data_IF_883623318567
#
_entry.id   IF_883623318567
#
_cell.length_a   1.000
_cell.length_b   1.000
_cell.length_c   1.000
_cell.angle_alpha   90.00
_cell.angle_beta   90.00
_cell.angle_gamma   90.00
#
_symmetry.space_group_name_H-M   'P 1'
#
loop_
_entity.id
_entity.type
_entity.pdbx_description
1 polymer ?
#
# COMPACT_ATOMS: atom_id res chain seq x y z
N UNK A 1 8.92 30.18 21.63
CA UNK A 1 8.78 30.32 19.72
C UNK A 1 8.40 28.88 19.63
N UNK A 2 7.67 28.54 19.18
CA UNK A 2 7.67 27.09 18.02
C UNK A 2 7.82 27.33 16.73
N UNK A 3 8.80 26.34 16.55
CA UNK A 3 9.26 26.83 15.15
C UNK A 3 8.46 26.44 13.76
N UNK A 4 7.83 27.34 13.31
CA UNK A 4 7.03 26.91 12.42
C UNK A 4 7.94 25.91 11.25
N UNK A 5 6.89 24.69 11.12
CA UNK A 5 7.41 24.07 10.00
C UNK A 5 7.23 24.50 8.73
N UNK A 6 8.40 24.26 7.73
CA UNK A 6 8.34 24.49 6.41
C UNK A 6 7.38 23.60 5.30
N UNK A 7 6.95 23.45 4.25
CA UNK A 7 5.83 22.34 3.52
C UNK A 7 6.82 21.17 3.58
N UNK A 8 8.25 20.46 3.35
CA UNK A 8 8.34 19.58 3.34
C UNK A 8 8.95 19.06 4.67
N UNK A 9 8.89 19.48 5.64
CA UNK A 9 8.75 18.91 7.06
C UNK A 9 7.83 18.40 7.69
N UNK A 10 6.40 19.79 6.93
CA UNK A 10 5.31 19.09 7.38
C UNK A 10 4.99 17.48 6.85
N UNK A 11 5.21 17.82 5.48
CA UNK A 11 4.87 16.24 4.61
C UNK A 11 5.20 15.22 5.51
N UNK A 12 7.17 14.90 5.33
CA UNK A 12 7.70 14.33 6.44
C UNK A 12 7.45 14.14 8.04
N UNK A 13 6.85 14.79 8.66
CA UNK A 13 6.05 14.26 9.44
C UNK A 13 4.80 13.83 9.28
N UNK A 14 4.22 14.44 8.75
CA UNK A 14 2.68 13.44 8.42
C UNK A 14 3.30 11.91 7.78
N UNK A 15 4.01 11.91 6.92
CA UNK A 15 4.70 10.38 6.62
C UNK A 15 4.62 9.77 7.94
N UNK A 16 5.81 10.11 8.63
CA UNK A 16 6.66 9.45 9.81
C UNK A 16 5.24 9.31 10.57
N UNK A 17 4.19 9.69 10.68
CA UNK A 17 3.10 9.61 11.95
C UNK A 17 2.51 8.47 11.21
N UNK A 18 1.50 8.59 10.37
CA UNK A 18 0.57 7.90 9.32
C UNK A 18 0.76 6.75 8.93
N UNK A 19 2.51 6.52 7.75
CA UNK A 19 2.50 5.24 7.10
C UNK A 19 2.62 4.04 8.06
N UNK A 20 3.34 4.41 9.21
CA UNK A 20 3.70 3.12 10.38
C UNK A 20 2.41 2.65 10.82
N UNK A 21 1.35 3.38 10.99
CA UNK A 21 -0.43 2.93 11.48
C UNK A 21 -0.64 2.39 10.32
N UNK A 22 -0.86 2.76 9.28
CA UNK A 22 -1.45 2.25 8.35
C UNK A 22 -0.81 0.50 7.74
N UNK A 23 0.45 0.65 7.95
CA UNK A 23 1.25 -0.67 7.97
C UNK A 23 0.69 -1.62 8.72
N UNK A 24 0.82 -0.81 10.13
CA UNK A 24 0.50 -2.10 11.61
C UNK A 24 -1.01 -2.48 11.18
N UNK A 25 -2.20 -1.49 10.66
CA UNK A 25 -3.18 -1.77 10.73
C UNK A 25 -3.45 -2.86 9.07
N UNK A 26 -2.72 -2.83 8.13
CA UNK A 26 -2.35 -3.91 7.05
C UNK A 26 -1.88 -5.43 7.81
N UNK A 27 -0.75 -5.34 8.51
CA UNK A 27 -0.23 -6.45 9.10
C UNK A 27 -1.23 -7.30 10.29
N UNK A 28 -2.02 -6.46 10.92
CA UNK A 28 -2.59 -6.77 11.74
C UNK A 28 -3.66 -7.68 10.91
N UNK A 29 -4.76 -6.99 10.10
CA UNK A 29 -5.62 -7.79 9.05
C UNK A 29 -4.85 -9.30 8.32
N UNK A 30 -3.92 -9.27 8.55
CA UNK A 30 -3.12 -10.33 7.57
C UNK A 30 -3.19 -11.76 8.78
N UNK A 31 -2.71 -10.72 10.18
CA UNK A 31 -2.48 -11.96 11.12
C UNK A 31 -3.97 -12.11 11.60
N UNK A 32 -4.71 -11.15 11.62
CA UNK A 32 -6.02 -11.90 12.72
C UNK A 32 -6.60 -12.85 11.02
N UNK A 33 -6.30 -12.76 10.02
CA UNK A 33 -7.22 -13.42 8.93
C UNK A 33 -6.74 -15.29 9.33
N UNK A 34 -5.37 -15.05 9.18
CA UNK A 34 -4.33 -16.38 9.62
C UNK A 34 -4.39 -16.78 10.87
N UNK A 35 -4.62 -16.11 12.21
CA UNK A 35 -4.54 -16.45 13.51
C UNK A 35 -6.60 -17.50 13.55
N UNK A 36 -7.51 -16.86 12.59
CA UNK A 36 -8.89 -17.58 12.47
C UNK A 36 -8.91 -18.71 11.66
N UNK A 37 -7.90 -18.69 10.60
CA UNK A 37 -7.85 -20.00 10.09
C UNK A 37 -8.12 -21.55 10.71
N UNK A 38 -9.00 -22.21 10.58
CA UNK A 38 -8.64 -23.72 11.17
C UNK A 38 -8.51 -24.49 10.05
N UNK A 39 -7.32 -25.27 10.27
CA UNK A 39 -6.12 -25.79 8.84
C UNK A 39 -7.04 -27.28 8.78
N UNK A 40 -7.84 -27.66 9.94
CA UNK A 40 -8.68 -29.10 9.68
C UNK A 40 -9.73 -28.78 8.69
N UNK A 41 -10.74 -27.49 8.78
CA UNK A 41 -11.71 -27.51 7.96
C UNK A 41 -11.17 -27.05 6.63
N UNK A 42 -10.12 -26.63 6.38
CA UNK A 42 -9.46 -26.46 5.04
C UNK A 42 -9.02 -27.81 4.18
N UNK A 43 -8.03 -28.46 4.90
CA UNK A 43 -7.77 -29.82 4.46
C UNK A 43 -9.10 -30.52 4.24
N UNK A 44 -9.59 -31.15 4.98
CA UNK A 44 -11.23 -31.80 4.75
C UNK A 44 -12.20 -31.31 3.82
N UNK A 45 -11.84 -30.09 2.94
CA UNK A 45 -12.21 -29.65 1.24
C UNK A 45 -11.41 -29.69 0.40
N UNK A 46 -9.98 -29.97 0.78
CA UNK A 46 -9.29 -30.21 -0.43
C UNK A 46 -9.39 -31.42 -0.28
N UNK A 47 -9.35 -32.55 0.78
CA UNK A 47 -9.28 -33.70 0.67
C UNK A 47 -10.70 -34.29 -0.44
N UNK A 48 -11.52 -33.51 -0.63
CA UNK A 48 -12.74 -33.48 -1.36
C UNK A 48 -12.57 -32.88 -2.95
N UNK A 49 -11.53 -32.33 -3.03
CA UNK A 49 -11.24 -31.74 -4.33
C UNK A 49 -11.99 -30.48 -4.21
N UNK A 50 -12.14 -30.00 -3.30
CA UNK A 50 -13.55 -28.75 -3.25
C UNK A 50 -12.47 -27.35 -2.83
N UNK A 51 -11.44 -27.06 -4.15
CA UNK A 51 -10.58 -25.53 -3.77
C UNK A 51 -11.39 -24.31 -3.54
N UNK A 52 -12.88 -24.23 -4.11
CA UNK A 52 -13.53 -23.11 -3.52
C UNK A 52 -14.22 -23.01 -2.33
N UNK A 53 -14.53 -24.23 -1.21
CA UNK A 53 -14.66 -24.25 -0.66
C UNK A 53 -13.61 -24.14 0.85
N UNK A 54 -12.13 -24.91 0.23
CA UNK A 54 -11.10 -24.66 0.89
C UNK A 54 -10.72 -23.06 0.90
N UNK A 55 -10.80 -22.09 0.17
CA UNK A 55 -10.43 -20.47 0.24
C UNK A 55 -11.46 -20.65 1.48
N UNK A 56 -12.95 -20.96 0.88
CA UNK A 56 -13.81 -19.70 2.37
C UNK A 56 -13.72 -20.50 3.54
N UNK A 57 -13.18 -21.65 3.62
CA UNK A 57 -12.89 -21.91 5.22
C UNK A 57 -11.74 -21.28 5.61
N UNK A 58 -11.27 -20.36 4.76
CA UNK A 58 -9.77 -19.22 5.24
C UNK A 58 -10.52 -17.79 5.50
N UNK A 59 -12.31 -17.24 5.51
CA UNK A 59 -12.39 -16.53 6.10
C UNK A 59 -11.86 -14.95 5.42
N UNK A 60 -11.50 -15.28 4.40
CA UNK A 60 -10.56 -13.73 3.78
C UNK A 60 -12.15 -12.90 3.30
N UNK A 61 -12.31 -11.84 4.45
CA UNK A 61 -13.47 -11.19 4.58
C UNK A 61 -12.91 -9.64 4.61
N UNK A 62 -13.67 -8.85 3.57
CA UNK A 62 -13.67 -7.50 3.91
C UNK A 62 -13.44 -7.04 5.43
N UNK A 63 -13.83 -7.49 5.95
CA UNK A 63 -14.20 -6.98 7.84
C UNK A 63 -12.79 -7.11 8.65
N UNK A 64 -12.31 -8.26 8.07
CA UNK A 64 -10.63 -8.23 8.66
C UNK A 64 -9.82 -6.79 8.32
N UNK A 65 -9.94 -5.78 7.58
CA UNK A 65 -9.33 -4.62 7.07
C UNK A 65 -10.08 -3.31 7.62
N UNK A 66 -11.06 -3.61 8.43
CA UNK A 66 -11.56 -2.28 9.36
C UNK A 66 -10.27 -1.63 9.90
N UNK A 67 -9.32 -1.99 10.36
CA UNK A 67 -9.10 -1.22 11.28
C UNK A 67 -7.90 -0.51 10.04
N UNK A 68 -7.55 -0.95 8.78
CA UNK A 68 -6.80 -0.45 7.87
C UNK A 68 -7.69 1.22 7.34
N UNK A 69 -9.15 0.23 7.03
CA UNK A 69 -9.90 1.57 6.08
C UNK A 69 -9.93 3.12 7.61
N UNK A 70 -10.18 2.23 8.95
CA UNK A 70 -9.78 3.19 9.94
C UNK A 70 -8.63 4.06 9.80
N UNK A 71 -7.53 3.46 10.06
CA UNK A 71 -6.49 4.19 9.87
C UNK A 71 -6.42 5.43 8.51
N UNK A 72 -6.59 4.95 7.52
CA UNK A 72 -7.20 5.41 6.12
C UNK A 72 -7.92 6.68 6.47
N UNK A 73 -8.94 6.56 7.08
CA UNK A 73 -9.92 7.76 7.40
C UNK A 73 -8.91 8.93 8.53
N UNK A 74 -8.70 8.39 9.49
CA UNK A 74 -7.66 9.65 9.96
C UNK A 74 -6.31 10.24 9.75
N UNK A 75 -5.66 9.38 8.19
CA UNK A 75 -5.06 9.87 7.67
C UNK A 75 -5.46 11.41 6.74
N UNK A 76 -6.86 11.05 6.26
CA UNK A 76 -6.76 11.59 5.70
C UNK A 76 -8.02 13.14 5.67
N UNK A 77 -8.14 13.00 7.14
CA UNK A 77 -9.36 13.92 8.17
C UNK A 77 -7.61 14.83 8.53
N UNK A 78 -6.74 14.23 8.94
CA UNK A 78 -5.84 15.07 9.52
C UNK A 78 -4.62 16.04 8.15
N UNK A 79 -4.94 15.25 6.81
CA UNK A 79 -4.40 15.51 6.08
C UNK A 79 -5.22 17.27 5.48
N UNK A 80 -6.43 17.12 5.46
CA UNK A 80 -7.49 17.86 5.29
C UNK A 80 -7.19 19.57 6.66
N UNK A 81 -7.27 18.82 7.60
CA UNK A 81 -6.97 19.38 8.79
C UNK A 81 -5.85 20.45 8.84
N UNK A 82 -4.48 19.53 8.18
CA UNK A 82 -3.42 20.56 7.65
C UNK A 82 -3.83 21.63 6.99
N UNK A 83 -4.43 21.08 5.64
CA UNK A 83 -4.35 21.93 4.69
C UNK A 83 -5.17 23.04 4.95
N UNK A 84 -6.19 23.10 5.82
CA UNK A 84 -6.99 24.48 6.16
C UNK A 84 -6.31 25.24 7.23
N UNK A 85 -5.59 24.57 8.28
CA UNK A 85 -4.48 25.36 9.09
C UNK A 85 -3.66 26.01 8.27
N UNK A 86 -3.39 25.60 7.20
CA UNK A 86 -2.36 26.66 6.61
C UNK A 86 -2.77 27.29 5.52
N UNK A 87 -4.14 27.50 5.66
CA UNK A 87 -4.71 27.90 4.15
C UNK A 87 -4.50 29.74 4.61
N UNK A 88 -4.05 30.69 4.01
CA UNK A 88 -3.88 32.12 4.69
C UNK A 88 -5.29 32.65 4.55
N UNK A 89 -5.02 33.37 5.30
CA UNK A 89 -6.29 34.41 5.98
C UNK A 89 -7.41 35.05 4.61
N UNK A 90 -8.14 34.44 4.37
CA UNK A 90 -9.45 34.89 3.69
C UNK A 90 -10.49 36.22 3.80
N UNK A 91 -10.23 36.96 2.83
CA UNK A 91 -11.38 38.14 3.51
C UNK A 91 -12.66 38.36 2.55
N UNK A 92 -13.55 38.80 2.54
CA UNK A 92 -15.31 38.40 1.51
C UNK A 92 -14.81 40.27 0.81
N UNK A 93 -15.74 40.63 -0.02
CA UNK A 93 -15.66 41.75 -0.31
C UNK A 93 -15.96 43.01 0.71
N UNK A 94 -16.30 42.98 1.63
CA UNK A 94 -16.78 43.68 2.72
C UNK A 94 -15.42 43.72 3.68
N UNK A 95 -14.52 42.87 3.41
CA UNK A 95 -13.01 43.12 4.78
C UNK A 95 -13.45 42.18 5.84
N UNK A 96 -14.39 41.33 6.02
CA UNK A 96 -14.39 40.45 7.39
C UNK A 96 -13.78 39.37 6.71
N UNK A 97 -12.95 38.72 7.98
CA UNK A 97 -12.35 37.47 7.88
C UNK A 97 -13.06 36.18 7.37
N UNK A 98 -13.08 35.28 6.28
CA UNK A 98 -13.29 34.12 6.14
C UNK A 98 -13.39 32.82 7.09
N UNK A 99 -14.34 32.14 7.93
CA UNK A 99 -13.71 31.17 8.52
C UNK A 99 -13.62 29.82 8.03
N UNK A 100 -12.52 29.63 7.83
CA UNK A 100 -12.13 28.40 6.64
C UNK A 100 -12.65 27.12 7.46
N UNK A 101 -13.13 26.37 6.97
CA UNK A 101 -13.18 24.92 8.07
C UNK A 101 -13.07 23.85 7.42
N UNK A 102 -12.28 22.27 7.68
CA UNK A 102 -12.27 21.84 7.32
C UNK A 102 -13.87 20.54 7.63
N UNK A 103 -14.45 20.38 6.06
CA UNK A 103 -15.91 19.33 6.73
C UNK A 103 -15.23 17.75 5.84
N UNK A 104 -14.90 16.77 6.98
CA UNK A 104 -14.31 15.17 6.70
C UNK A 104 -15.81 14.72 6.22
N UNK A 105 -17.03 15.35 6.50
CA UNK A 105 -18.48 14.87 6.52
C UNK A 105 -19.13 15.61 5.32
N UNK A 106 -18.54 16.70 4.37
CA UNK A 106 -18.68 16.89 3.18
C UNK A 106 -18.81 15.42 2.34
N UNK A 107 -20.31 15.53 1.82
CA UNK A 107 -20.33 14.66 0.18
C UNK A 107 -19.40 14.17 -0.28
N UNK A 108 -18.19 15.30 -1.04
CA UNK A 108 -17.23 14.76 -1.91
C UNK A 108 -16.01 14.14 -0.94
N UNK A 109 -15.85 14.77 0.45
CA UNK A 109 -14.88 13.46 1.40
C UNK A 109 -15.28 12.63 1.37
N UNK A 110 -16.88 12.61 1.89
CA UNK A 110 -17.36 11.28 2.23
C UNK A 110 -17.30 10.06 0.75
N UNK A 111 -17.92 10.33 -0.35
CA UNK A 111 -17.89 10.29 -1.35
C UNK A 111 -16.32 9.17 -2.15
N UNK A 112 -14.90 10.25 -1.42
CA UNK A 112 -13.74 9.47 -1.69
C UNK A 112 -13.58 9.25 -1.07
N UNK A 113 -13.98 8.71 0.29
CA UNK A 113 -13.45 8.20 1.49
C UNK A 113 -14.10 6.92 1.60
N UNK A 114 -15.18 7.00 1.16
CA UNK A 114 -16.30 5.47 0.91
C UNK A 114 -15.33 4.33 -0.48
N UNK A 115 -15.36 5.58 -1.76
CA UNK A 115 -15.10 4.44 -2.71
C UNK A 115 -13.79 4.25 -3.07
N UNK A 116 -12.66 4.99 -2.48
CA UNK A 116 -11.38 4.55 -2.21
C UNK A 116 -11.35 3.87 -1.31
N UNK A 117 -11.72 3.73 0.05
CA UNK A 117 -11.56 2.15 1.10
C UNK A 117 -12.14 0.82 0.69
N UNK A 118 -13.18 0.87 0.08
CA UNK A 118 -13.91 -0.03 -0.61
C UNK A 118 -13.26 -0.74 -2.31
N UNK A 119 -12.74 -0.13 -2.84
CA UNK A 119 -11.73 -0.16 -4.19
C UNK A 119 -10.43 -1.09 -3.16
N UNK A 120 -9.65 -0.51 -2.30
CA UNK A 120 -8.49 -0.73 -1.82
C UNK A 120 -8.88 -2.12 -1.25
N UNK A 121 -9.90 -2.28 -0.48
CA UNK A 121 -10.20 -3.98 0.70
C UNK A 121 -10.44 -4.43 -0.55
N UNK A 122 -11.88 -4.44 -1.20
CA UNK A 122 -12.02 -5.09 -2.13
C UNK A 122 -10.66 -6.34 -3.57
N UNK A 123 -9.88 -4.90 -3.43
CA UNK A 123 -8.95 -5.20 -4.65
C UNK A 123 -7.42 -6.01 -3.57
N UNK A 124 -7.79 -6.11 -2.28
CA UNK A 124 -6.75 -6.99 -1.17
C UNK A 124 -7.23 -7.65 -1.44
N UNK A 125 -8.75 -8.48 -1.16
CA UNK A 125 -8.93 -9.42 -0.69
C UNK A 125 -9.12 -10.50 -2.69
N UNK A 126 -9.77 -10.05 -3.39
CA UNK A 126 -9.67 -10.46 -4.82
C UNK A 126 -7.99 -10.64 -4.80
N UNK A 127 -7.30 -9.80 -5.31
CA UNK A 127 -5.79 -10.24 -5.09
C UNK A 127 -4.99 -11.86 -3.88
N UNK A 128 -5.97 -11.51 -2.63
CA UNK A 128 -5.45 -13.01 -1.85
C UNK A 128 -6.53 -14.24 -2.57
N UNK A 129 -7.85 -13.94 -2.22
CA UNK A 129 -7.97 -15.15 -3.23
C UNK A 129 -7.63 -15.58 -4.52
N UNK A 130 -7.09 -15.24 -5.35
CA UNK A 130 -6.35 -15.13 -6.59
C UNK A 130 -5.18 -16.18 -6.24
N UNK A 131 -4.61 -15.21 -5.84
CA UNK A 131 -3.16 -16.19 -4.93
C UNK A 131 -2.92 -17.25 -4.33
N UNK A 132 -4.09 -17.26 -3.53
CA UNK A 132 -4.42 -18.75 -3.06
C UNK A 132 -4.94 -19.78 -3.90
N UNK A 133 -6.26 -19.33 -4.62
CA UNK A 133 -6.59 -20.32 -5.62
C UNK A 133 -5.57 -20.91 -6.63
N UNK A 134 -4.56 -20.08 -7.46
CA UNK A 134 -3.39 -20.05 -7.47
C UNK A 134 -2.50 -21.18 -7.13
N UNK A 135 -2.30 -21.28 -6.06
CA UNK A 135 -1.36 -21.75 -4.93
C UNK A 135 -1.97 -23.05 -4.94
N UNK A 136 -3.07 -23.20 -4.46
CA UNK A 136 -3.62 -24.25 -4.17
C UNK A 136 -3.66 -25.32 -5.28
N UNK A 137 -4.27 -24.55 -6.77
CA UNK A 137 -3.98 -25.27 -7.59
C UNK A 137 -2.78 -25.83 -8.23
N UNK A 138 -1.75 -25.41 -8.17
CA UNK A 138 -0.26 -25.60 -8.40
C UNK A 138 0.09 -26.65 -7.58
N UNK A 139 -0.14 -26.45 -6.41
CA UNK A 139 0.16 -27.72 -5.26
C UNK A 139 -0.86 -28.95 -5.32
N UNK A 140 -2.08 -28.96 -5.58
CA UNK A 140 -2.25 -30.28 -6.36
C UNK A 140 -2.46 -30.87 -7.36
N UNK A 141 -1.65 -30.06 -8.61
CA UNK A 141 -1.20 -30.68 -9.71
C UNK A 141 0.20 -30.98 -9.48
N UNK A 142 0.92 -30.78 -8.64
CA UNK A 142 2.14 -31.37 -8.53
C UNK A 142 2.40 -32.84 -7.72
N UNK A 143 1.17 -33.33 -7.11
CA UNK A 143 0.46 -34.28 -6.04
C UNK A 143 1.15 -34.17 -4.58
N UNK A 144 1.12 -32.66 -4.29
CA UNK A 144 1.11 -32.65 -2.58
C UNK A 144 0.21 -33.22 -2.47
N UNK A 145 -0.08 -33.55 -0.89
CA UNK A 145 -0.94 -33.97 -0.04
C UNK A 145 -1.89 -32.69 0.21
N UNK A 146 -3.53 -32.59 0.77
CA UNK A 146 -3.95 -31.69 0.79
C UNK A 146 -3.44 -31.10 2.23
N UNK A 147 -2.67 -31.51 3.33
CA UNK A 147 -2.29 -30.97 4.42
C UNK A 147 -1.13 -29.96 4.08
N UNK A 148 -0.77 -30.89 3.21
CA UNK A 148 0.92 -30.25 2.92
C UNK A 148 0.39 -28.61 2.53
N UNK A 149 -0.27 -28.57 0.79
CA UNK A 149 -0.76 -27.58 0.33
C UNK A 149 -1.35 -26.48 1.12
N UNK A 150 -2.09 -27.35 2.47
CA UNK A 150 -3.03 -26.00 3.15
C UNK A 150 -2.25 -25.36 4.04
N UNK A 151 -1.01 -25.94 4.97
CA UNK A 151 0.11 -25.52 5.80
C UNK A 151 1.17 -25.02 4.49
N UNK A 152 1.08 -24.56 3.36
CA UNK A 152 1.77 -23.67 2.52
C UNK A 152 1.38 -22.30 2.30
N UNK A 153 -0.32 -22.38 2.43
CA UNK A 153 -0.62 -21.34 2.41
C UNK A 153 -0.93 -20.59 3.95
N UNK A 154 -0.99 -21.46 4.83
CA UNK A 154 -1.23 -20.74 6.52
C UNK A 154 -0.35 -20.61 7.20
N UNK A 155 0.95 -20.99 6.51
CA UNK A 155 1.86 -21.45 7.29
C UNK A 155 2.08 -22.02 8.64
N UNK A 156 3.62 -22.68 9.46
CA UNK A 156 3.65 -23.54 10.55
C UNK A 156 3.26 -22.45 11.86
N UNK A 157 2.66 -23.35 13.07
CA UNK A 157 2.40 -22.43 14.28
C UNK A 157 3.73 -22.13 14.53
N UNK A 158 4.25 -21.09 15.07
CA UNK A 158 5.60 -20.77 16.19
C UNK A 158 4.93 -21.27 17.68
N UNK A 159 6.21 -22.33 18.01
CA UNK A 159 5.51 -22.58 19.06
C UNK A 159 5.68 -21.47 20.44
N UNK A 160 6.49 -20.23 20.29
CA UNK A 160 6.81 -19.09 21.01
C UNK A 160 5.91 -18.57 21.46
N UNK A 161 5.19 -17.94 19.92
CA UNK A 161 4.29 -17.12 20.47
C UNK A 161 3.02 -17.79 19.77
N UNK A 162 2.89 -19.08 19.92
CA UNK A 162 1.80 -19.69 19.34
C UNK A 162 0.44 -19.49 18.64
N UNK A 163 1.39 -18.61 17.57
CA UNK A 163 0.86 -18.13 16.32
C UNK A 163 1.26 -18.55 14.85
N UNK A 164 0.15 -18.61 14.45
CA UNK A 164 0.93 -19.04 12.75
C UNK A 164 1.46 -17.33 11.73
N UNK A 165 2.64 -18.67 11.52
CA UNK A 165 3.49 -17.11 10.95
C UNK A 165 3.88 -18.01 9.39
N UNK A 166 4.60 -17.15 8.36
CA UNK A 166 4.96 -17.22 6.84
C UNK A 166 3.37 -18.02 6.33
N UNK A 167 3.70 -18.70 5.46
CA UNK A 167 2.97 -19.10 4.56
C UNK A 167 2.51 -18.04 2.76
N UNK A 168 1.33 -17.74 2.77
CA UNK A 168 0.95 -16.67 1.88
C UNK A 168 -0.30 -15.57 2.36
N UNK A 169 -0.58 -16.05 2.83
CA UNK A 169 -1.53 -14.85 3.12
C UNK A 169 -0.91 -13.92 3.81
N UNK A 170 -1.55 -12.66 3.11
CA UNK A 170 -1.13 -11.13 2.79
C UNK A 170 -0.47 -11.10 1.45
N UNK A 171 -0.12 -11.88 0.82
CA UNK A 171 0.84 -11.67 -0.21
C UNK A 171 -0.36 -12.04 -1.68
N UNK A 172 0.24 -11.04 -2.73
CA UNK A 172 0.02 -10.89 -4.27
C UNK A 172 0.09 -12.05 -4.68
N UNK A 173 -0.69 -12.73 -5.53
CA UNK A 173 -0.34 -14.04 -6.84
C UNK A 173 1.09 -14.30 -7.19
N UNK A 174 1.90 -13.16 -7.18
CA UNK A 174 3.15 -12.31 -8.04
C UNK A 174 3.91 -12.90 -6.88
N UNK A 175 3.78 -12.27 -5.47
CA UNK A 175 4.99 -12.20 -4.34
C UNK A 175 4.76 -13.88 -3.92
N UNK A 176 3.87 -14.33 -3.49
CA UNK A 176 3.37 -16.05 -3.71
C UNK A 176 4.19 -17.50 -4.49
N UNK A 177 4.23 -16.83 -5.59
CA UNK A 177 5.53 -17.53 -6.31
C UNK A 177 6.57 -16.90 -6.39
N UNK A 178 7.00 -16.06 -6.03
CA UNK A 178 8.33 -15.79 -5.25
C UNK A 178 8.83 -16.66 -3.97
N UNK A 179 7.86 -16.64 -3.44
CA UNK A 179 7.82 -17.59 -2.61
C UNK A 179 8.09 -19.34 -2.72
N UNK A 180 7.43 -19.77 -3.42
CA UNK A 180 7.21 -20.93 -4.25
C UNK A 180 8.78 -21.29 -5.00
N UNK A 181 9.23 -20.03 -5.78
CA UNK A 181 10.08 -20.42 -6.47
C UNK A 181 11.61 -20.16 -5.46
N UNK A 182 11.34 -19.59 -4.46
CA UNK A 182 12.19 -19.77 -3.76
C UNK A 182 12.81 -20.63 -2.61
N UNK A 183 11.73 -21.84 -3.01
CA UNK A 183 11.09 -23.22 -1.91
C UNK A 183 11.76 -24.41 -3.14
N UNK A 184 11.75 -23.82 -4.44
CA UNK A 184 12.06 -24.65 -5.68
C UNK A 184 13.74 -24.51 -5.67
N UNK A 185 14.15 -23.58 -6.09
CA UNK A 185 15.96 -23.11 -5.88
C UNK A 185 16.82 -23.87 -5.06
N UNK A 186 15.89 -23.97 -3.06
CA UNK A 186 16.21 -24.26 -2.00
C UNK A 186 16.41 -26.08 -1.72
N UNK A 187 15.50 -26.40 -2.40
CA UNK A 187 15.26 -27.91 -2.54
C UNK A 187 15.98 -28.58 -3.95
N UNK A 188 16.52 -27.83 -4.76
CA UNK A 188 17.03 -28.38 -6.06
C UNK A 188 18.42 -29.12 -5.81
N UNK A 189 19.34 -28.38 -4.50
CA UNK A 189 20.55 -28.60 -4.68
C UNK A 189 21.54 -28.46 -6.13
N UNK A 190 20.70 -27.52 -7.19
CA UNK A 190 21.47 -26.97 -8.35
C UNK A 190 22.12 -25.93 -8.28
N UNK A 191 23.73 -25.73 -8.49
CA UNK A 191 24.34 -24.58 -7.98
C UNK A 191 23.73 -23.18 -8.62
N UNK A 192 23.22 -23.29 -9.88
CA UNK A 192 22.95 -21.88 -10.78
C UNK A 192 21.50 -21.33 -9.70
N UNK A 193 20.70 -22.46 -9.36
CA UNK A 193 19.12 -22.08 -8.56
C UNK A 193 19.42 -21.44 -7.23
N UNK A 194 20.52 -21.88 -6.94
CA UNK A 194 21.05 -21.65 -5.25
C UNK A 194 21.38 -20.48 -5.03
N UNK A 195 22.25 -19.57 -6.66
CA UNK A 195 22.67 -18.90 -7.27
C UNK A 195 21.59 -17.70 -7.31
N UNK A 196 20.54 -17.95 -7.62
CA UNK A 196 19.43 -17.19 -8.05
C UNK A 196 18.80 -16.78 -6.72
N UNK A 197 18.28 -17.79 -5.95
CA UNK A 197 18.19 -17.74 -4.28
C UNK A 197 19.02 -16.64 -4.14
N UNK A 198 20.25 -16.45 -3.41
CA UNK A 198 21.05 -15.60 -3.06
C UNK A 198 21.01 -14.27 -3.91
N UNK A 199 20.02 -14.15 -4.58
CA UNK A 199 20.26 -12.58 -5.66
C UNK A 199 19.12 -12.27 -4.89
N UNK A 200 18.11 -12.84 -3.95
CA UNK A 200 17.07 -12.20 -3.71
C UNK A 200 17.00 -11.00 -2.55
N UNK A 201 16.24 -9.67 -2.96
CA UNK A 201 16.70 -8.79 -1.84
C UNK A 201 15.98 -8.66 -0.49
N UNK A 202 14.95 -9.39 -0.64
CA UNK A 202 13.81 -9.42 0.87
C UNK A 202 14.64 -10.84 1.70
N UNK A 203 15.38 -11.72 1.20
CA UNK A 203 16.09 -12.92 1.88
C UNK A 203 16.62 -12.78 3.59
N UNK A 204 16.63 -13.77 4.04
CA UNK A 204 17.04 -13.49 5.61
C UNK A 204 18.64 -13.83 5.61
N UNK A 205 19.41 -12.56 5.14
CA UNK A 205 20.92 -13.09 4.98
C UNK A 205 21.50 -14.14 6.07
N UNK A 206 20.84 -13.92 7.57
CA UNK A 206 21.38 -14.74 8.17
C UNK A 206 21.46 -16.51 8.14
N UNK A 207 20.52 -16.45 7.35
CA UNK A 207 20.92 -18.41 6.19
C UNK A 207 22.13 -17.98 4.64
N UNK A 208 22.75 -17.09 4.67
CA UNK A 208 23.25 -16.84 3.64
C UNK A 208 24.23 -18.39 4.08
N UNK A 209 25.11 -18.16 4.43
CA UNK A 209 26.02 -19.35 5.11
C UNK A 209 25.51 -20.47 5.02
N UNK A 210 24.41 -21.00 5.39
CA UNK A 210 23.56 -22.25 4.91
C UNK A 210 24.19 -22.48 3.48
N UNK A 211 23.12 -21.94 2.58
CA UNK A 211 22.95 -22.04 1.48
C UNK A 211 24.13 -21.84 0.67
N UNK A 212 25.16 -21.23 0.85
CA UNK A 212 26.54 -21.04 0.30
C UNK A 212 27.16 -22.07 0.50
N UNK A 213 27.33 -22.73 1.86
CA UNK A 213 27.41 -24.43 1.73
C UNK A 213 27.31 -24.95 1.16
N UNK A 214 25.22 -25.29 0.96
CA UNK A 214 25.04 -26.29 0.22
C UNK A 214 25.24 -26.06 -1.73
N UNK A 215 25.34 -24.74 -1.79
CA UNK A 215 25.87 -24.14 -3.13
C UNK A 215 27.69 -25.08 -3.33
N UNK A 216 28.69 -24.65 -2.35
CA UNK A 216 30.19 -25.58 -2.61
C UNK A 216 29.96 -26.96 -2.26
N UNK A 217 28.92 -27.39 -1.83
CA UNK A 217 28.87 -28.62 -1.43
C UNK A 217 28.29 -29.90 -2.67
N UNK A 218 27.30 -28.90 -3.40
CA UNK A 218 25.96 -29.29 -4.49
C UNK A 218 25.43 -30.06 -3.69
N UNK A 219 25.12 -30.04 -2.48
CA UNK A 219 23.70 -30.95 -1.86
C UNK A 219 22.80 -30.17 -1.78
N UNK A 220 21.52 -30.79 -1.88
CA UNK A 220 20.01 -30.14 -2.10
C UNK A 220 20.22 -29.45 -0.24
N UNK A 221 19.54 -28.81 0.07
CA UNK A 221 19.34 -28.37 1.93
C UNK A 221 17.83 -29.17 2.12
N UNK A 222 18.60 -29.71 3.46
CA UNK A 222 17.14 -30.42 4.25
C UNK A 222 15.81 -29.23 4.16
N UNK A 223 14.95 -30.40 4.11
CA UNK A 223 13.03 -29.57 3.47
C UNK A 223 12.86 -29.06 4.91
N UNK A 224 13.37 -29.15 5.98
CA UNK A 224 13.11 -28.15 7.34
C UNK A 224 13.80 -26.84 7.49
N UNK A 225 15.41 -26.99 7.10
CA UNK A 225 15.85 -25.96 6.81
C UNK A 225 15.34 -24.74 5.71
N UNK A 226 14.40 -25.72 4.53
CA UNK A 226 14.03 -24.43 3.73
C UNK A 226 13.26 -24.12 3.56
N UNK A 227 11.85 -24.51 4.86
CA UNK A 227 10.78 -24.43 5.31
C UNK A 227 11.17 -23.13 6.28
N UNK A 228 11.96 -23.11 6.83
CA UNK A 228 12.51 -21.86 7.61
C UNK A 228 13.18 -21.03 7.14
N UNK A 229 13.66 -21.12 5.95
CA UNK A 229 14.45 -20.28 5.13
C UNK A 229 13.17 -19.36 4.05
N UNK A 230 12.58 -19.92 3.76
CA UNK A 230 11.18 -19.82 2.57
C UNK A 230 10.10 -18.74 3.54
N UNK A 231 9.97 -19.28 4.70
CA UNK A 231 8.68 -18.39 5.89
C UNK A 231 9.14 -17.19 6.24
N UNK A 232 10.84 -17.08 6.39
CA UNK A 232 11.51 -15.89 6.55
C UNK A 232 11.57 -14.89 5.72
N UNK A 233 11.38 -15.74 4.17
CA UNK A 233 11.69 -14.58 3.04
C UNK A 233 10.02 -14.28 2.65
N UNK A 234 9.21 -15.11 2.60
CA UNK A 234 7.59 -14.92 3.01
C UNK A 234 7.18 -13.35 3.89
N UNK A 235 7.79 -14.04 4.99
CA UNK A 235 7.69 -12.46 6.00
C UNK A 235 8.09 -11.06 5.94
N UNK A 236 9.62 -11.06 5.23
CA UNK A 236 10.08 -10.16 4.42
C UNK A 236 9.38 -9.66 3.39
N UNK A 237 9.08 -10.94 2.46
CA UNK A 237 7.66 -9.98 1.37
C UNK A 237 6.48 -9.30 1.49
N UNK A 238 5.73 -9.96 2.87
CA UNK A 238 4.57 -9.28 3.42
C UNK A 238 4.81 -7.99 4.08
N UNK A 239 6.13 -7.82 4.36
CA UNK A 239 6.43 -6.43 4.89
C UNK A 239 6.96 -5.28 3.88
N UNK A 240 7.39 -5.91 2.32
CA UNK A 240 7.48 -5.11 1.38
C UNK A 240 6.26 -4.90 0.89
N UNK A 241 5.19 -5.44 1.13
CA UNK A 241 3.26 -5.63 1.15
C UNK A 241 2.77 -4.18 1.60
N UNK A 242 3.21 -4.58 2.57
CA UNK A 242 2.54 -3.75 3.95
C UNK A 242 3.14 -2.23 3.77
N UNK A 243 4.40 -2.06 3.87
CA UNK A 243 5.16 -0.87 3.43
C UNK A 243 5.06 -0.51 2.38
N UNK A 244 4.41 -0.82 1.50
CA UNK A 244 4.16 -0.20 -0.17
C UNK A 244 2.70 0.74 0.00
N UNK A 245 2.13 -0.55 0.22
CA UNK A 245 0.60 0.04 0.76
C UNK A 245 0.47 1.11 1.58
N UNK A 246 0.70 1.18 3.16
CA UNK A 246 0.98 2.16 3.88
C UNK A 246 1.59 3.31 3.17
N UNK A 247 2.97 3.44 2.39
CA UNK A 247 3.27 4.61 1.70
C UNK A 247 2.19 5.25 0.78
N UNK A 248 1.60 4.07 -0.49
CA UNK A 248 0.64 4.40 -1.95
C UNK A 248 -0.68 5.20 -0.74
N UNK A 249 -1.22 4.69 0.52
CA UNK A 249 -2.32 5.14 0.98
C UNK A 249 -2.41 6.09 2.06
N UNK A 250 -1.14 6.50 2.74
CA UNK A 250 -0.54 7.93 3.00
C UNK A 250 -0.13 8.78 2.33
N UNK A 251 0.14 9.02 1.44
CA UNK A 251 0.27 9.89 0.33
C UNK A 251 -1.18 10.27 -0.60
N UNK A 252 -1.79 9.12 -0.82
CA UNK A 252 -2.94 9.28 -1.60
C UNK A 252 -4.02 10.01 -0.25
N UNK A 253 -4.37 9.87 0.83
CA UNK A 253 -5.24 10.76 1.93
C UNK A 253 -4.67 11.84 1.76
N UNK A 254 -3.09 12.00 1.75
CA UNK A 254 -2.82 13.52 2.03
C UNK A 254 -3.31 14.35 0.27
N UNK A 255 -3.30 13.66 -0.36
CA UNK A 255 -3.18 14.43 -1.85
C UNK A 255 -4.58 15.08 -2.09
N UNK A 256 -5.67 13.63 -2.00
CA UNK A 256 -7.19 13.76 -2.00
C UNK A 256 -7.68 14.77 -0.70
N UNK A 257 -7.08 14.71 0.50
CA UNK A 257 -7.74 15.81 1.32
C UNK A 257 -7.31 17.16 1.11
N UNK A 258 -6.26 16.80 0.82
CA UNK A 258 -5.80 18.40 0.02
C UNK A 258 -6.21 18.68 -1.11
N UNK A 259 -6.77 18.01 -2.02
CA UNK A 259 -7.60 18.38 -3.39
C UNK A 259 -8.83 18.90 -3.31
N UNK A 260 -9.33 18.25 -2.22
CA UNK A 260 -10.96 18.26 -1.54
C UNK A 260 -10.97 19.30 -0.79
N UNK A 261 -10.10 19.54 0.56
CA UNK A 261 -10.25 21.08 0.99
C UNK A 261 -10.68 22.26 0.25
N UNK A 262 -9.39 22.19 -0.80
CA UNK A 262 -9.40 23.59 -1.63
C UNK A 262 -11.28 23.41 -2.66
N UNK A 263 -11.64 22.38 -2.70
CA UNK A 263 -12.92 22.31 -3.44
C UNK A 263 -13.85 22.72 -2.76
N UNK A 264 -14.09 22.17 -1.62
CA UNK A 264 -15.04 22.26 -0.67
C UNK A 264 -14.99 24.21 -0.27
N UNK A 265 -13.97 24.84 0.07
CA UNK A 265 -13.89 26.03 0.02
C UNK A 265 -14.10 26.57 -1.21
N UNK A 266 -13.96 26.28 -2.30
CA UNK A 266 -14.43 26.87 -4.10
C UNK A 266 -16.20 26.82 -3.54
N UNK A 267 -16.64 25.42 -3.55
CA UNK A 267 -18.05 25.06 -3.56
C UNK A 267 -18.67 25.94 -2.32
N UNK A 268 -18.33 26.21 -1.53
CA UNK A 268 -19.08 26.95 -0.54
C UNK A 268 -19.17 28.66 -0.72
N UNK A 269 -18.07 29.00 -1.70
CA UNK A 269 -17.80 30.21 -2.78
C UNK A 269 -16.71 31.43 -1.90
N UNK A 270 -15.86 30.50 -0.40
CA UNK A 270 -14.90 31.07 0.04
C UNK A 270 -13.76 31.53 -1.06
N UNK A 271 -13.39 30.64 -1.99
CA UNK A 271 -12.97 30.98 -2.51
C UNK A 271 -12.95 30.83 -4.60
N UNK A 272 -12.00 31.56 -5.22
CA UNK A 272 -12.58 30.83 -6.73
C UNK A 272 -11.29 29.95 -7.02
N UNK A 273 -12.04 29.21 -8.18
CA UNK A 273 -11.14 28.59 -8.75
C UNK A 273 -10.04 28.83 -9.81
N UNK A 274 -10.26 30.13 -10.48
CA UNK A 274 -9.56 30.91 -11.01
C UNK A 274 -8.33 31.09 -10.80
N UNK A 275 -8.27 31.45 -9.62
CA UNK A 275 -7.63 32.34 -8.22
C UNK A 275 -6.21 31.17 -7.67
N UNK A 276 -6.49 29.77 -7.71
CA UNK A 276 -5.92 29.00 -7.46
C UNK A 276 -5.35 27.90 -8.42
N UNK A 277 -3.92 27.98 -7.92
CA UNK A 277 -3.07 27.47 -9.47
C UNK A 277 -2.16 26.31 -8.28
N UNK A 278 -1.98 25.26 -8.84
CA UNK A 278 -1.38 24.09 -8.47
C UNK A 278 -0.23 24.22 -9.33
N UNK A 279 0.68 23.36 -8.18
CA UNK A 279 2.42 23.18 -9.17
C UNK A 279 2.84 21.68 -8.52
N UNK A 280 3.47 21.04 -9.27
CA UNK A 280 3.73 19.94 -9.39
C UNK A 280 5.37 19.71 -8.95
N UNK A 281 5.53 19.91 -7.28
CA UNK A 281 6.89 19.24 -6.47
C UNK A 281 7.31 17.85 -7.10
N UNK A 282 8.27 17.27 -7.48
CA UNK A 282 8.85 16.54 -7.28
C UNK A 282 9.48 16.22 -5.96
N UNK A 283 9.34 15.68 -5.34
CA UNK A 283 10.26 14.52 -3.65
C UNK A 283 11.73 14.13 -4.49
N UNK A 284 12.90 14.65 -4.12
CA UNK A 284 13.86 13.45 -4.67
C UNK A 284 13.77 12.06 -4.23
N UNK A 285 13.88 11.01 -4.91
CA UNK A 285 14.32 9.78 -4.63
C UNK A 285 15.33 9.43 -5.58
N UNK A 286 15.94 8.28 -4.57
CA UNK A 286 17.18 7.32 -5.10
C UNK A 286 17.04 6.49 -6.88
N UNK A 287 15.97 6.19 -7.00
CA UNK A 287 14.93 6.09 -7.97
C UNK A 287 14.12 6.78 -8.95
N UNK A 288 14.43 8.43 -9.43
CA UNK A 288 13.27 8.91 -9.75
C UNK A 288 12.21 8.78 -10.78
N UNK A 289 10.98 8.68 -11.18
CA UNK A 289 10.22 8.48 -12.44
C UNK A 289 10.34 9.47 -13.14
N UNK A 290 11.52 9.76 -14.15
CA UNK A 290 11.56 10.56 -15.24
C UNK A 290 10.49 11.29 -15.85
N UNK A 291 9.23 10.33 -15.77
CA UNK A 291 8.12 11.65 -16.03
C UNK A 291 7.87 12.53 -15.31
N UNK A 292 7.82 12.07 -13.79
CA UNK A 292 7.60 13.27 -13.20
C UNK A 292 8.52 14.23 -12.91
N UNK A 293 9.57 13.92 -12.39
CA UNK A 293 10.93 14.73 -12.87
C UNK A 293 10.44 16.21 -13.88
N UNK A 294 10.33 15.36 -15.46
CA UNK A 294 10.00 16.21 -16.25
C UNK A 294 8.56 17.26 -15.75
N UNK A 295 7.69 17.16 -14.72
CA UNK A 295 6.64 17.37 -14.76
C UNK A 295 7.26 18.95 -13.60
N UNK A 296 8.41 18.87 -13.32
CA UNK A 296 8.99 19.48 -11.67
C UNK A 296 8.75 20.73 -12.08
N UNK A 297 7.62 21.68 -11.24
CA UNK A 297 7.23 23.28 -11.74
C UNK A 297 6.14 23.54 -12.66
N UNK A 298 5.54 22.47 -13.53
CA UNK A 298 4.25 22.24 -14.07
C UNK A 298 3.61 23.15 -13.04
N UNK A 299 3.06 24.19 -13.73
CA UNK A 299 1.86 25.35 -13.08
C UNK A 299 0.70 24.93 -13.80
N UNK A 300 -0.22 25.06 -13.06
CA UNK A 300 -2.00 24.45 -13.77
C UNK A 300 -2.84 25.17 -12.57
N UNK A 301 -3.85 25.75 -13.08
CA UNK A 301 -4.98 26.14 -12.98
C UNK A 301 -5.95 25.28 -12.11
N UNK A 302 -6.65 25.33 -11.09
CA UNK A 302 -7.14 23.90 -9.98
C UNK A 302 -8.12 23.11 -10.72
N UNK A 303 -8.89 23.52 -11.71
CA UNK A 303 -9.45 22.58 -12.57
C UNK A 303 -8.66 21.60 -13.66
N UNK A 304 -7.30 22.26 -13.72
CA UNK A 304 -6.55 21.94 -14.90
C UNK A 304 -5.81 20.31 -14.63
N UNK A 305 -5.59 19.53 -14.80
CA UNK A 305 -4.43 18.39 -15.06
C UNK A 305 -3.38 18.88 -15.39
N UNK A 306 -1.86 18.34 -14.11
CA UNK A 306 -1.18 18.51 -15.13
C UNK A 306 -0.64 17.32 -15.90
N UNK A 307 0.06 17.51 -17.00
CA UNK A 307 0.54 16.23 -18.25
C UNK A 307 1.87 15.95 -18.16
N UNK A 308 1.91 14.23 -17.92
CA UNK A 308 2.49 13.85 -18.14
C UNK A 308 3.55 13.81 -19.32
N UNK A 309 4.65 13.08 -19.60
CA UNK A 309 5.14 13.39 -21.03
C UNK A 309 4.39 12.23 -21.53
N UNK A 310 3.59 11.11 -20.78
CA UNK A 310 3.64 10.01 -21.66
C UNK A 310 1.96 10.54 -21.82
N UNK A 311 1.37 11.33 -22.10
CA UNK A 311 0.31 12.05 -22.04
C UNK A 311 -1.01 11.82 -21.04
N UNK A 312 -0.64 11.17 -19.80
CA UNK A 312 -1.50 10.75 -18.74
C UNK A 312 -1.61 12.53 -18.34
N UNK A 313 -3.06 12.92 -18.04
CA UNK A 313 -4.10 14.09 -17.18
C UNK A 313 -3.74 13.29 -15.71
N UNK A 314 -3.29 14.20 -15.24
CA UNK A 314 -3.68 13.49 -13.32
C UNK A 314 -3.32 14.87 -12.75
N UNK A 315 -4.87 14.97 -12.05
CA UNK A 315 -5.45 16.38 -11.83
C UNK A 315 -4.57 16.19 -10.28
N UNK A 316 -4.35 15.65 -9.29
CA UNK A 316 -3.21 15.51 -8.78
C UNK A 316 -2.59 14.44 -8.41
N UNK A 317 -1.32 14.37 -7.48
CA UNK A 317 -0.65 13.52 -6.87
C UNK A 317 -1.41 12.48 -6.36
N UNK A 318 -1.14 11.01 -7.03
CA UNK A 318 -2.17 9.73 -6.38
C UNK A 318 -3.83 9.66 -7.02
N UNK A 319 -3.93 11.02 -7.68
CA UNK A 319 -5.86 10.55 -8.03
C UNK A 319 -6.33 9.45 -8.23
N UNK A 320 -7.76 9.68 -8.30
CA UNK A 320 -8.22 8.21 -9.04
C UNK A 320 -8.45 7.92 -10.13
N UNK A 321 -8.23 7.28 -10.72
CA UNK A 321 -8.29 6.84 -12.04
C UNK A 321 -6.61 7.18 -13.18
N UNK A 322 -6.02 6.99 -12.26
CA UNK A 322 -4.85 6.97 -12.79
C UNK A 322 -3.74 5.60 -12.83
N UNK A 323 -3.17 5.59 -14.00
CA UNK A 323 -2.10 4.05 -14.34
C UNK A 323 -1.41 4.06 -13.06
N UNK A 324 -0.84 2.82 -12.44
CA UNK A 324 -0.27 2.23 -11.66
C UNK A 324 1.20 3.03 -11.52
N UNK A 325 2.01 3.23 -12.85
CA UNK A 325 3.34 4.12 -12.99
C UNK A 325 2.90 5.38 -12.45
N UNK A 326 2.02 5.92 -12.39
CA UNK A 326 2.13 7.04 -11.73
C UNK A 326 1.64 7.23 -10.35
N UNK A 327 1.71 6.16 -9.61
CA UNK A 327 0.50 6.31 -8.57
C UNK A 327 1.60 5.34 -7.23
N UNK A 328 1.70 4.00 -7.82
CA UNK A 328 2.36 3.60 -6.90
C UNK A 328 3.81 3.66 -6.40
N UNK A 329 4.00 4.41 -5.36
CA UNK A 329 5.48 4.81 -4.72
C UNK A 329 5.96 5.91 -5.43
N UNK A 330 5.08 6.60 -5.81
CA UNK A 330 5.11 8.19 -5.80
C UNK A 330 5.61 9.01 -4.76
N UNK A 331 6.27 9.76 -4.28
CA UNK A 331 6.12 11.00 -3.02
C UNK A 331 6.22 12.66 -3.53
N UNK A 332 5.62 12.64 -4.90
CA UNK A 332 5.12 13.72 -5.65
C UNK A 332 4.63 14.53 -4.51
N UNK A 333 4.30 15.85 -4.65
CA UNK A 333 3.29 16.66 -4.13
C UNK A 333 2.55 17.99 -5.16
N UNK A 334 1.32 18.23 -4.80
CA UNK A 334 0.70 19.59 -5.38
C UNK A 334 0.73 20.87 -4.35
N UNK A 335 2.06 21.46 -4.86
CA UNK A 335 1.50 22.87 -3.97
C UNK A 335 0.47 23.80 -4.62
N UNK A 336 -0.48 24.17 -3.50
CA UNK A 336 -1.68 24.76 -3.53
C UNK A 336 -1.49 26.55 -3.40
N UNK A 337 -1.73 27.60 -4.06
CA UNK A 337 -1.54 29.26 -4.46
C UNK A 337 -2.60 29.25 -4.66
N UNK A 338 -3.25 30.53 -3.58
CA UNK A 338 -3.82 31.36 -3.95
C UNK A 338 -3.64 32.56 -4.07
N UNK A 339 -3.69 33.34 -5.50
CA UNK A 339 -3.16 34.39 -6.03
C UNK A 339 -4.12 35.53 -5.32
N UNK A 340 -3.87 36.82 -4.52
CA UNK A 340 -4.51 37.79 -4.01
C UNK A 340 -4.48 38.67 -4.92
N UNK A 341 -3.59 38.58 -5.54
CA UNK A 341 -3.35 39.87 -6.53
C UNK A 341 -5.11 40.00 -7.21
N UNK A 342 -5.45 38.77 -7.82
CA UNK A 342 -6.62 38.96 -8.21
C UNK A 342 -7.93 39.31 -7.74
N UNK A 343 -7.93 38.91 -6.65
CA UNK A 343 -8.64 39.53 -5.68
C UNK A 343 -9.08 41.24 -5.24
N UNK A 344 -8.15 41.72 -5.45
CA UNK A 344 -7.87 43.22 -5.33
C UNK A 344 -8.26 44.09 -6.46
N UNK A 345 -8.81 43.36 -7.73
CA UNK A 345 -8.65 44.24 -9.45
C UNK A 345 -10.34 44.34 -10.04
N UNK A 346 -10.66 43.50 -9.22
CA UNK A 346 -12.43 43.77 -9.85
C UNK A 346 -12.75 44.23 -8.28
#
# INVERSE_FOLDING_TARGET
>A
MLKRLTPRERVEAFIATYEPILRAAFMAAADDIRSNIVLRRVVERLEKGDISGAIDAMFIEEAAFNPLEEALRQAFNAGGVDTVSNMPALKDPEGHTVVIRWDARNVVAENWLRDHSASLVSGIVADQVESIRTALTESLARGDNPTKAAKSIVGPVNRATGKREGGIIGLTAAQARFVQSARDELLSGDPALLRNYLERGRRDKRFDRTVMKALKEQTPLPADVVDRIVNRYSAGLLKLRADTIALNETFDAMAAAKDIAFRQQIDNGNLSADIVTKTWRHTPQEHPRAQHVAMRGQKVRYDQPFVAPDGTLIMYPHAPGIPARHKIGCKCIAEYKIDFVAQLVE
#
